data_IF_692284464279
#
_entry.id   IF_692284464279
#
_cell.length_a   1.000
_cell.length_b   1.000
_cell.length_c   1.000
_cell.angle_alpha   90.00
_cell.angle_beta   90.00
_cell.angle_gamma   90.00
#
_symmetry.space_group_name_H-M   'P 1'
#
loop_
_entity.id
_entity.type
_entity.pdbx_description
1 polymer ?
#
# COMPACT_ATOMS: atom_id res chain seq x y z
N UNK A 1 -11.83 -0.45 11.46
CA UNK A 1 -12.28 -0.53 10.07
C UNK A 1 -11.41 -0.65 9.29
N UNK A 2 -11.53 -1.63 7.82
CA UNK A 2 -10.21 -1.93 7.06
C UNK A 2 -9.66 -0.85 6.47
N UNK A 3 -8.27 -1.08 5.91
CA UNK A 3 -7.59 -0.17 5.29
C UNK A 3 -8.49 0.12 3.74
N UNK A 4 -8.65 -0.42 3.05
CA UNK A 4 -9.78 -0.22 2.37
C UNK A 4 -10.63 0.50 1.77
N UNK A 5 -11.71 0.48 3.38
CA UNK A 5 -12.74 0.93 3.39
C UNK A 5 -12.30 2.32 4.39
N UNK A 6 -10.82 2.53 4.81
CA UNK A 6 -10.47 3.46 5.08
C UNK A 6 -10.25 4.61 3.79
N UNK A 7 -9.49 4.15 3.09
CA UNK A 7 -9.24 4.92 1.68
C UNK A 7 -10.48 5.17 0.85
N UNK A 8 -11.01 4.69 1.06
CA UNK A 8 -12.37 5.05 0.40
C UNK A 8 -13.26 6.15 0.86
N UNK A 9 -12.88 6.31 2.44
CA UNK A 9 -13.46 7.01 2.96
C UNK A 9 -12.52 8.63 2.99
N UNK A 10 -11.74 8.34 2.79
CA UNK A 10 -10.40 9.47 2.62
C UNK A 10 -10.84 9.80 1.41
N UNK A 11 -10.85 9.49 0.49
CA UNK A 11 -11.10 9.68 -1.13
C UNK A 11 -12.52 10.52 -0.99
N UNK A 12 -13.66 9.71 -0.52
CA UNK A 12 -14.94 10.31 -0.26
C UNK A 12 -15.04 11.98 0.20
N UNK A 13 -14.06 12.00 1.78
CA UNK A 13 -14.05 13.31 2.12
C UNK A 13 -13.20 14.31 1.49
N UNK A 14 -12.45 13.58 0.86
CA UNK A 14 -11.58 14.76 0.27
C UNK A 14 -12.13 15.07 -0.80
N UNK A 15 -12.66 14.70 -1.80
CA UNK A 15 -13.69 15.27 -2.74
C UNK A 15 -14.82 16.04 -2.49
N UNK A 16 -15.80 15.66 -1.11
CA UNK A 16 -16.79 16.80 -0.96
C UNK A 16 -15.83 17.89 -0.34
N UNK A 17 -14.93 18.01 0.80
CA UNK A 17 -14.25 19.04 0.86
C UNK A 17 -13.72 20.17 0.06
N UNK A 18 -13.18 19.18 -1.00
CA UNK A 18 -12.53 19.99 -2.09
C UNK A 18 -13.32 20.93 -2.57
N UNK A 19 -14.56 20.53 -2.84
CA UNK A 19 -15.93 20.76 -3.76
C UNK A 19 -16.86 21.64 -2.82
N UNK A 20 -16.99 21.93 -1.73
CA UNK A 20 -17.14 23.20 -0.70
C UNK A 20 -16.04 24.11 -0.44
N UNK A 21 -14.76 24.00 -1.18
CA UNK A 21 -13.98 25.08 -0.61
C UNK A 21 -14.02 25.80 -1.94
N UNK A 22 -14.13 25.14 -3.23
CA UNK A 22 -14.47 25.83 -4.44
C UNK A 22 -15.45 26.16 -4.85
N UNK A 23 -16.65 25.93 -4.07
CA UNK A 23 -17.74 26.99 -4.40
C UNK A 23 -17.32 28.49 -3.49
N UNK A 24 -16.74 28.00 -2.51
CA UNK A 24 -16.41 29.65 -1.39
C UNK A 24 -15.58 30.42 -2.28
N UNK A 25 -14.11 29.73 -2.35
CA UNK A 25 -13.38 30.39 -3.84
C UNK A 25 -14.00 30.78 -4.71
N UNK A 26 -15.27 30.53 -5.89
CA UNK A 26 -15.56 30.92 -6.87
C UNK A 26 -16.28 32.37 -6.33
N UNK A 27 -16.89 32.72 -4.89
CA UNK A 27 -17.46 33.82 -4.24
C UNK A 27 -16.31 34.54 -3.53
N UNK A 28 -15.24 34.05 -3.30
CA UNK A 28 -13.83 34.94 -2.88
C UNK A 28 -12.67 34.24 -3.42
N UNK A 29 -12.70 34.82 -4.84
CA UNK A 29 -11.40 34.23 -5.56
C UNK A 29 -10.36 34.29 -4.84
N UNK A 30 -9.83 35.73 -4.11
CA UNK A 30 -8.84 36.20 -3.78
C UNK A 30 -8.52 36.21 -1.96
N UNK A 31 -9.36 34.71 -1.43
CA UNK A 31 -9.25 34.75 -0.23
C UNK A 31 -7.93 33.45 0.17
N UNK A 32 -6.75 34.12 0.44
CA UNK A 32 -5.58 33.68 0.66
C UNK A 32 -5.48 32.72 1.35
N UNK A 33 -6.95 32.62 2.81
CA UNK A 33 -6.65 31.37 3.43
C UNK A 33 -7.45 30.47 3.09
N UNK A 34 -8.44 30.61 1.86
CA UNK A 34 -9.05 29.50 1.65
C UNK A 34 -8.02 28.86 0.15
N UNK A 35 -7.06 29.84 -0.37
CA UNK A 35 -6.08 28.81 -1.13
C UNK A 35 -5.30 28.27 -0.32
N UNK A 36 -4.73 28.51 0.61
CA UNK A 36 -3.80 27.42 1.64
C UNK A 36 -4.19 26.48 2.01
N UNK A 37 -5.86 26.41 2.35
CA UNK A 37 -6.24 25.20 3.02
C UNK A 37 -6.45 24.15 1.55
N UNK A 38 -7.05 24.78 0.34
CA UNK A 38 -6.90 23.90 -0.65
C UNK A 38 -5.92 22.93 -0.88
N UNK A 39 -4.70 23.97 -0.46
CA UNK A 39 -2.71 23.30 -1.11
C UNK A 39 -2.85 22.33 -0.16
N UNK A 40 -3.15 22.66 0.60
CA UNK A 40 -3.13 21.86 2.15
C UNK A 40 -4.03 20.48 2.19
N UNK A 41 -4.82 20.74 1.45
CA UNK A 41 -5.74 19.25 1.11
C UNK A 41 -5.13 18.58 -0.04
N UNK A 42 -4.75 19.15 -0.78
CA UNK A 42 -4.35 18.34 -2.23
C UNK A 42 -2.66 17.65 -1.89
N UNK A 43 -2.17 18.09 -1.09
CA UNK A 43 -0.85 17.69 -1.23
C UNK A 43 -0.65 16.74 0.02
N UNK A 44 -1.96 16.90 1.01
CA UNK A 44 -2.03 15.61 1.99
C UNK A 44 -2.52 14.36 1.05
N UNK A 45 -3.32 14.60 0.42
CA UNK A 45 -4.27 13.92 -0.78
C UNK A 45 -3.08 13.20 -1.35
N UNK A 46 -2.33 14.03 -1.95
CA UNK A 46 -0.87 13.50 -2.99
C UNK A 46 0.10 12.25 -2.03
N UNK A 47 0.34 13.31 -0.56
CA UNK A 47 0.93 11.94 0.22
C UNK A 47 0.35 11.02 0.67
N UNK A 48 -1.23 11.07 0.90
CA UNK A 48 -1.62 9.58 1.58
C UNK A 48 -1.85 8.35 0.23
N UNK A 49 -1.95 8.74 -1.26
CA UNK A 49 -2.21 8.04 -1.95
C UNK A 49 -0.50 7.43 -2.72
N UNK A 50 0.97 8.43 -1.89
CA UNK A 50 1.90 7.67 -2.07
C UNK A 50 2.37 7.13 -1.35
N UNK A 51 1.79 6.81 -0.20
CA UNK A 51 2.16 5.82 0.87
C UNK A 51 1.34 4.81 0.50
N UNK A 52 -0.05 5.10 -0.19
CA UNK A 52 -0.49 3.56 -0.11
C UNK A 52 -0.12 2.73 -1.46
N UNK A 53 0.57 3.63 -2.46
CA UNK A 53 1.26 2.86 -3.09
C UNK A 53 2.62 2.34 -2.85
N UNK A 54 3.63 2.91 -1.76
CA UNK A 54 4.41 2.17 -1.52
C UNK A 54 4.55 1.11 -0.44
N UNK A 55 3.21 1.35 0.56
CA UNK A 55 2.93 -0.15 0.91
C UNK A 55 2.24 -1.00 0.14
N UNK A 56 2.00 -1.20 -1.13
CA UNK A 56 1.44 -1.84 -2.17
C UNK A 56 2.43 -2.66 -2.55
N UNK A 57 3.71 -2.09 -2.80
CA UNK A 57 4.94 -2.52 -3.49
C UNK A 57 5.49 -3.16 -2.39
N UNK A 58 5.91 -2.46 -1.27
CA UNK A 58 6.30 -3.56 0.15
C UNK A 58 5.08 -5.21 0.17
N UNK A 59 3.92 -4.95 -0.03
CA UNK A 59 3.31 -5.86 0.16
C UNK A 59 3.57 -6.96 -0.54
N UNK A 60 3.93 -6.68 -2.21
CA UNK A 60 4.13 -7.49 -3.41
C UNK A 60 5.64 -7.92 -3.19
N UNK A 61 6.71 -7.36 -2.46
CA UNK A 61 7.99 -7.75 -2.18
C UNK A 61 7.80 -8.71 -1.14
N UNK A 62 7.14 -8.54 -0.17
CA UNK A 62 6.41 -9.71 1.07
C UNK A 62 6.48 -11.11 0.26
N UNK A 63 5.75 -10.86 -0.26
CA UNK A 63 4.74 -12.25 -1.32
C UNK A 63 5.80 -12.77 -1.91
N UNK A 64 6.62 -11.89 -2.66
CA UNK A 64 7.59 -12.65 -3.63
C UNK A 64 9.06 -13.23 -2.69
N UNK A 65 9.16 -12.60 -1.44
CA UNK A 65 10.37 -13.46 -0.80
C UNK A 65 9.39 -14.44 0.01
N UNK A 66 8.50 -14.52 0.30
CA UNK A 66 7.54 -16.10 1.09
C UNK A 66 7.54 -16.59 0.02
N UNK A 67 7.21 -16.54 -1.16
CA UNK A 67 7.26 -17.88 -2.13
C UNK A 67 8.67 -18.28 -2.67
N UNK A 68 9.68 -17.85 -2.49
CA UNK A 68 11.19 -17.70 -2.95
C UNK A 68 11.48 -18.67 -1.62
N UNK A 69 11.68 -17.99 -0.34
CA UNK A 69 11.26 -19.14 1.33
C UNK A 69 10.66 -20.25 0.83
N UNK A 70 9.45 -20.20 0.66
CA UNK A 70 9.02 -21.51 0.88
C UNK A 70 9.50 -22.50 -0.46
N UNK A 71 9.43 -21.96 -1.80
CA UNK A 71 10.63 -22.88 -2.72
C UNK A 71 12.11 -23.04 -2.25
N UNK A 72 12.60 -22.86 -1.41
CA UNK A 72 14.13 -23.16 -0.72
C UNK A 72 13.76 -24.00 0.20
N UNK A 73 12.78 -24.22 0.92
CA UNK A 73 12.08 -24.72 1.97
C UNK A 73 11.93 -26.25 1.46
N UNK A 74 11.17 -26.11 0.35
CA UNK A 74 10.34 -27.65 -0.21
C UNK A 74 11.89 -28.29 -0.94
N UNK A 75 12.68 -27.53 -1.40
CA UNK A 75 14.01 -27.74 -2.04
C UNK A 75 14.90 -28.53 -1.27
N UNK A 76 15.27 -27.78 -0.09
CA UNK A 76 15.91 -28.66 1.28
C UNK A 76 15.21 -30.23 1.70
N UNK A 77 14.07 -29.56 1.54
CA UNK A 77 13.06 -31.32 2.20
C UNK A 77 13.10 -32.12 1.53
N UNK A 78 12.83 -31.96 0.30
CA UNK A 78 13.42 -32.78 -1.11
C UNK A 78 14.81 -33.71 -1.17
N UNK A 79 15.82 -32.75 -0.41
CA UNK A 79 17.57 -32.96 -0.65
C UNK A 79 17.70 -33.86 0.56
N UNK A 80 16.95 -33.87 1.75
CA UNK A 80 16.95 -34.33 2.90
C UNK A 80 16.33 -35.58 3.07
N UNK A 81 15.31 -35.98 1.83
CA UNK A 81 14.52 -37.24 1.79
C UNK A 81 15.56 -37.89 0.46
N UNK A 82 16.55 -37.49 -0.07
CA UNK A 82 17.29 -38.15 -1.05
C UNK A 82 18.32 -38.82 -0.16
N UNK A 83 19.29 -37.61 0.57
CA UNK A 83 19.87 -37.93 1.73
C UNK A 83 20.12 -39.61 2.08
N UNK A 84 18.59 -39.35 2.93
CA UNK A 84 17.92 -40.09 3.74
C UNK A 84 18.09 -41.54 2.98
N UNK A 85 17.55 -41.82 1.73
CA UNK A 85 17.71 -42.81 1.27
C UNK A 85 18.40 -43.85 0.53
N UNK A 86 19.66 -42.30 0.32
CA UNK A 86 21.09 -42.89 -0.21
C UNK A 86 21.73 -43.76 1.64
N UNK A 87 21.28 -42.95 2.35
CA UNK A 87 22.49 -43.49 3.51
C UNK A 87 21.75 -45.20 3.90
N UNK A 88 20.18 -45.26 3.45
CA UNK A 88 19.81 -46.49 3.52
C UNK A 88 20.13 -47.82 2.82
N UNK A 89 20.96 -47.03 1.69
CA UNK A 89 20.84 -47.76 0.88
C UNK A 89 22.69 -48.38 0.72
N UNK A 90 23.54 -47.38 1.58
CA UNK A 90 24.66 -47.82 1.92
C UNK A 90 24.75 -48.85 2.88
N UNK A 91 23.73 -48.69 4.32
CA UNK A 91 23.81 -49.85 5.11
C UNK A 91 23.36 -50.85 4.94
#
# INVERSE_FOLDING_TARGET
MNRELLQLKFQGDFTAASHVIQKWLEKSPDNKELKYVTEYLTNSYIYATACEMQIKEANAIISRLREKRDKAKDLADDYKELYEKLQEKTL
#
